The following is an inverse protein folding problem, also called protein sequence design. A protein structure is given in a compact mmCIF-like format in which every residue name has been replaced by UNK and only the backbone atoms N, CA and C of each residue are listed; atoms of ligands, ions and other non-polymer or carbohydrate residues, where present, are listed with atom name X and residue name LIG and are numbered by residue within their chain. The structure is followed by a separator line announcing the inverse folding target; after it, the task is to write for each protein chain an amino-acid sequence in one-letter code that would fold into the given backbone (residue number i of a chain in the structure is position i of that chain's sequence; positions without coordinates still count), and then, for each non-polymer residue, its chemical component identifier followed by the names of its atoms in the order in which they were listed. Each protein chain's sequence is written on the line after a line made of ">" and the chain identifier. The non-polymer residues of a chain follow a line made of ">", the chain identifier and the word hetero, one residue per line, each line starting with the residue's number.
data_IF_398710914225
#
_entry.id   IF_398710914225
#
_cell.length_a   1.000
_cell.length_b   1.000
_cell.length_c   1.000
_cell.angle_alpha   90.00
_cell.angle_beta   90.00
_cell.angle_gamma   90.00
#
_symmetry.space_group_name_H-M   'P 1'
#
loop_
_entity.id
_entity.type
_entity.pdbx_description
1 polymer ?
#
# COMPACT_ATOMS: atom_id res chain seq x y z
N UNK A 1 -9.11 7.35 26.35
CA UNK A 1 -9.42 6.35 25.29
C UNK A 1 -8.84 5.12 25.29
N UNK A 2 -8.31 4.47 26.47
CA UNK A 2 -8.34 2.83 26.47
C UNK A 2 -9.41 1.97 27.42
N UNK A 3 -10.02 3.26 28.07
CA UNK A 3 -11.46 3.22 28.62
C UNK A 3 -12.35 2.80 28.05
N UNK A 4 -12.53 3.42 26.51
CA UNK A 4 -13.28 2.94 25.59
C UNK A 4 -13.22 2.02 24.90
N UNK A 5 -11.81 1.40 24.66
CA UNK A 5 -11.88 -0.18 24.64
C UNK A 5 -11.81 -1.14 25.20
N UNK A 6 -11.55 -0.70 26.43
CA UNK A 6 -11.84 -1.77 27.96
C UNK A 6 -13.88 -2.14 27.56
N UNK A 7 -14.31 -0.76 27.33
CA UNK A 7 -15.82 -1.36 27.63
C UNK A 7 -16.68 -1.49 26.58
N UNK A 8 -15.95 -1.54 25.53
CA UNK A 8 -16.02 -2.52 23.94
C UNK A 8 -15.66 -3.97 24.03
N UNK A 9 -14.56 -4.07 24.34
CA UNK A 9 -14.50 -5.23 24.96
C UNK A 9 -15.20 -6.07 25.86
N UNK A 10 -16.05 -5.54 26.42
CA UNK A 10 -17.29 -6.22 27.42
C UNK A 10 -18.39 -6.36 26.29
N UNK A 11 -18.78 -6.10 25.59
CA UNK A 11 -19.99 -6.09 24.24
C UNK A 11 -19.69 -7.70 23.77
N UNK A 12 -20.84 -8.31 24.19
CA UNK A 12 -21.08 -10.12 23.04
C UNK A 12 -20.28 -9.81 21.80
N UNK A 13 -21.17 -9.17 21.06
CA UNK A 13 -20.71 -8.44 19.86
C UNK A 13 -19.51 -8.48 18.95
N UNK A 14 -18.35 -7.82 20.45
CA UNK A 14 -17.01 -8.15 19.55
C UNK A 14 -16.06 -8.80 20.45
N UNK A 15 -16.75 -9.69 20.86
CA UNK A 15 -15.68 -10.74 21.59
C UNK A 15 -14.74 -11.31 20.87
N UNK A 16 -15.31 -11.38 19.30
CA UNK A 16 -13.87 -11.80 18.19
C UNK A 16 -12.86 -11.07 18.02
N UNK A 17 -13.42 -9.98 18.19
CA UNK A 17 -11.85 -8.85 18.58
C UNK A 17 -11.08 -8.74 18.97
N UNK A 18 -11.45 -9.59 20.07
CA UNK A 18 -10.13 -9.20 21.71
C UNK A 18 -9.39 -8.03 21.90
N UNK A 19 -10.46 -6.72 22.02
CA UNK A 19 -10.08 -5.39 21.99
C UNK A 19 -9.73 -5.62 23.45
N UNK A 20 -10.08 -6.14 24.42
CA UNK A 20 -9.61 -6.03 26.46
C UNK A 20 -8.15 -6.50 25.58
N UNK A 21 -7.36 -7.47 25.05
CA UNK A 21 -6.11 -8.11 24.92
C UNK A 21 -5.07 -6.71 24.73
N UNK A 22 -6.14 -5.71 23.69
CA UNK A 22 -5.15 -4.57 23.04
C UNK A 22 -5.55 -3.63 22.96
N UNK A 23 -6.08 -3.00 24.33
CA UNK A 23 -6.43 -1.76 24.49
C UNK A 23 -5.53 -1.12 25.17
N UNK A 24 -4.32 -1.23 25.45
CA UNK A 24 -3.19 -0.68 25.35
C UNK A 24 -2.65 0.01 24.12
N UNK A 25 -3.12 -0.84 23.06
CA UNK A 25 -2.78 -0.11 21.73
C UNK A 25 -3.79 0.31 20.97
N UNK A 26 -5.44 0.77 21.68
CA UNK A 26 -6.28 1.76 21.17
C UNK A 26 -7.06 0.38 19.94
N UNK A 27 -7.14 -0.85 20.65
CA UNK A 27 -7.51 -2.00 19.50
C UNK A 27 -7.07 -2.36 18.30
N UNK A 28 -5.87 -1.63 18.27
CA UNK A 28 -4.88 -1.74 16.64
C UNK A 28 -3.71 -3.23 16.68
N UNK A 29 -4.09 -4.19 17.74
CA UNK A 29 -3.76 -5.15 17.38
C UNK A 29 -2.21 -5.76 16.99
N UNK A 30 -0.89 -4.30 17.76
CA UNK A 30 0.11 -4.41 17.30
C UNK A 30 0.35 -3.11 16.14
N UNK A 31 -0.71 -2.76 15.67
CA UNK A 31 -0.07 -1.57 14.74
C UNK A 31 -0.74 0.01 15.13
N UNK A 32 0.28 0.79 14.90
CA UNK A 32 0.48 2.22 15.61
C UNK A 32 -0.92 3.05 14.74
N UNK A 33 -1.29 2.73 13.74
CA UNK A 33 -2.18 2.67 12.90
C UNK A 33 -3.53 2.44 12.11
N UNK A 34 -4.69 2.94 11.91
CA UNK A 34 -5.44 2.37 11.26
C UNK A 34 -5.32 2.24 9.56
N UNK A 35 -5.50 1.12 8.91
CA UNK A 35 -5.60 1.05 7.11
C UNK A 35 -6.61 1.67 6.33
N UNK A 36 -7.86 2.27 7.19
CA UNK A 36 -9.04 2.51 6.96
C UNK A 36 -8.71 3.79 5.73
N UNK A 37 -9.63 4.18 4.49
CA UNK A 37 -9.26 5.72 4.18
C UNK A 37 -10.02 6.29 4.84
N UNK A 38 -11.12 6.24 5.88
CA UNK A 38 -11.91 7.16 6.41
C UNK A 38 -11.25 7.94 7.22
N UNK A 39 -10.35 7.01 8.53
CA UNK A 39 -10.19 6.85 9.69
C UNK A 39 -8.51 7.05 9.80
N UNK A 40 -7.58 7.01 8.78
CA UNK A 40 -6.10 6.90 8.85
C UNK A 40 -5.89 8.38 8.19
N UNK A 41 -5.26 9.03 9.19
CA UNK A 41 -4.38 10.07 8.83
C UNK A 41 -3.03 10.24 8.27
N UNK A 42 -2.45 9.25 8.07
CA UNK A 42 -1.18 8.78 7.49
C UNK A 42 -1.05 9.21 6.19
N UNK A 43 -2.14 9.09 5.61
CA UNK A 43 -1.96 10.08 3.89
C UNK A 43 -1.56 11.08 4.22
N UNK A 44 -2.47 12.41 4.50
CA UNK A 44 -1.96 13.38 4.24
C UNK A 44 -0.42 13.61 5.01
N UNK A 45 -0.18 12.87 5.78
CA UNK A 45 1.07 13.13 6.49
C UNK A 45 2.23 12.86 5.59
N UNK A 46 2.07 11.30 4.69
CA UNK A 46 2.86 11.37 3.44
C UNK A 46 2.61 12.40 2.58
N UNK A 47 1.35 13.20 2.62
CA UNK A 47 1.65 13.94 1.29
C UNK A 47 2.76 15.19 1.72
N UNK A 48 2.36 15.76 3.08
CA UNK A 48 3.36 16.88 3.57
C UNK A 48 4.35 16.79 3.46
N UNK A 49 4.76 15.14 3.68
CA UNK A 49 6.40 14.89 3.80
C UNK A 49 6.75 15.11 2.63
N UNK A 50 5.76 14.46 1.03
CA UNK A 50 6.26 14.56 -0.32
C UNK A 50 6.23 16.19 -1.04
N UNK A 51 5.56 17.25 -0.44
CA UNK A 51 5.92 18.69 -0.55
C UNK A 51 6.96 18.74 0.29
N UNK A 52 7.42 18.62 1.33
CA UNK A 52 8.44 19.09 1.93
C UNK A 52 9.67 18.54 1.35
N UNK A 53 9.85 17.23 0.74
CA UNK A 53 10.90 17.00 0.20
C UNK A 53 11.41 17.66 -1.15
N UNK A 54 9.66 17.84 -2.08
CA UNK A 54 10.50 18.14 -2.98
C UNK A 54 11.09 19.72 -3.10
N UNK A 55 10.40 20.27 -2.19
CA UNK A 55 10.69 21.73 -1.74
C UNK A 55 12.42 21.81 -1.44
N UNK A 56 12.52 21.27 -0.80
CA UNK A 56 14.02 20.51 -0.02
C UNK A 56 14.90 19.78 -1.45
N UNK A 57 14.47 19.69 -2.86
CA UNK A 57 15.31 18.93 -3.81
C UNK A 57 15.44 20.00 -4.49
N UNK A 58 14.26 20.93 -4.65
CA UNK A 58 14.28 21.87 -5.56
C UNK A 58 15.20 23.63 -5.03
N UNK A 59 15.07 23.30 -4.15
CA UNK A 59 15.87 24.40 -3.14
C UNK A 59 17.59 24.33 -3.70
N UNK A 60 17.67 23.04 -3.35
CA UNK A 60 19.40 22.10 -3.44
C UNK A 60 19.65 22.17 -5.06
N UNK A 61 18.84 22.17 -5.60
CA UNK A 61 18.96 22.35 -6.98
C UNK A 61 18.71 23.45 -7.30
N UNK A 62 19.02 25.19 -7.21
CA UNK A 62 18.72 26.01 -7.19
C UNK A 62 17.70 26.26 -8.09
N UNK A 63 16.84 25.55 -8.03
CA UNK A 63 15.12 25.77 -9.04
C UNK A 63 14.47 26.98 -8.62
N UNK A 64 13.94 28.09 -10.04
CA UNK A 64 13.32 29.20 -8.93
C UNK A 64 11.91 28.51 -7.90
N UNK A 65 11.25 29.25 -7.49
CA UNK A 65 9.94 28.84 -7.00
C UNK A 65 9.15 29.00 -8.12
N UNK A 66 7.78 27.93 -7.71
CA UNK A 66 6.87 27.86 -8.57
C UNK A 66 5.31 28.91 -8.76
N UNK A 67 5.21 29.70 -9.68
CA UNK A 67 4.73 29.67 -10.01
C UNK A 67 3.32 29.24 -10.19
N UNK A 68 2.06 29.20 -8.85
CA UNK A 68 0.85 28.29 -9.27
C UNK A 68 -0.06 28.24 -10.25
N UNK A 69 0.15 29.33 -11.30
CA UNK A 69 -0.35 29.26 -12.73
C UNK A 69 0.20 28.46 -13.52
N UNK A 70 1.32 27.88 -13.48
CA UNK A 70 2.46 27.57 -14.29
C UNK A 70 2.19 26.52 -14.25
N UNK A 71 1.81 25.50 -15.29
CA UNK A 71 2.05 24.07 -15.38
C UNK A 71 3.29 23.49 -16.19
N UNK A 72 4.51 23.55 -15.02
CA UNK A 72 5.54 22.40 -15.72
C UNK A 72 5.63 21.15 -15.84
N UNK A 73 5.29 20.75 -17.25
CA UNK A 73 5.19 19.70 -17.68
C UNK A 73 6.73 18.96 -17.37
N UNK A 74 6.92 18.25 -16.78
CA UNK A 74 8.50 17.27 -16.54
C UNK A 74 8.47 16.74 -16.75
N UNK A 75 7.85 15.87 -18.09
CA UNK A 75 8.43 15.08 -18.93
C UNK A 75 6.92 14.63 -19.90
N UNK A 76 6.50 14.13 -21.30
CA UNK A 76 5.67 13.73 -21.73
C UNK A 76 5.87 12.17 -21.41
N UNK A 77 4.42 11.21 -21.43
CA UNK A 77 4.67 10.34 -21.17
C UNK A 77 3.37 9.46 -22.58
N UNK A 78 3.69 9.45 -22.97
CA UNK A 78 3.17 8.09 -24.48
C UNK A 78 2.60 6.73 -23.73
N UNK A 79 1.56 6.63 -24.25
CA UNK A 79 1.01 4.98 -23.85
C UNK A 79 1.61 4.33 -24.90
N UNK A 80 2.48 3.74 -24.14
CA UNK A 80 3.46 2.69 -24.68
C UNK A 80 2.66 1.07 -25.27
N UNK A 81 1.87 0.87 -24.50
CA UNK A 81 1.34 -0.38 -24.74
C UNK A 81 0.85 -0.91 -22.76
N UNK A 82 -0.25 -2.07 -23.13
CA UNK A 82 -0.17 -3.38 -21.83
C UNK A 82 0.08 -4.32 -22.42
N UNK A 83 -0.01 -5.22 -21.34
CA UNK A 83 0.17 -6.19 -21.86
C UNK A 83 1.79 -7.23 -22.47
N UNK A 84 1.59 -8.57 -22.86
CA UNK A 84 2.61 -8.97 -23.45
C UNK A 84 2.90 -8.47 -25.08
N UNK A 85 4.14 -8.29 -25.31
CA UNK A 85 4.26 -7.90 -26.78
C UNK A 85 4.13 -9.86 -26.91
N UNK A 86 4.56 -9.79 -28.86
CA UNK A 86 4.08 -11.40 -28.79
C UNK A 86 5.01 -12.49 -28.33
N UNK A 87 6.16 -11.95 -29.00
CA UNK A 87 7.58 -12.68 -28.00
C UNK A 87 7.31 -12.82 -26.52
N UNK A 88 7.08 -12.27 -25.42
CA UNK A 88 7.20 -12.27 -23.93
C UNK A 88 5.99 -12.97 -23.84
N UNK A 89 4.54 -13.02 -24.24
CA UNK A 89 3.26 -14.24 -24.52
C UNK A 89 4.35 -15.27 -24.76
N UNK A 90 4.76 -15.97 -25.67
CA UNK A 90 5.45 -16.87 -25.65
C UNK A 90 6.24 -17.21 -23.80
N UNK A 91 7.18 -16.50 -23.87
CA UNK A 91 7.63 -16.63 -22.58
C UNK A 91 7.03 -16.66 -21.46
N UNK A 92 6.22 -16.10 -21.50
CA UNK A 92 4.95 -15.98 -19.82
C UNK A 92 3.86 -17.62 -20.52
N UNK A 93 3.47 -17.60 -21.49
CA UNK A 93 2.83 -19.00 -21.44
C UNK A 93 4.03 -20.35 -20.91
N UNK A 94 4.97 -20.47 -21.20
CA UNK A 94 5.88 -20.84 -20.83
C UNK A 94 6.68 -21.31 -19.09
N UNK A 95 6.50 -19.94 -18.38
CA UNK A 95 6.33 -19.89 -17.41
C UNK A 95 5.34 -20.63 -16.71
N UNK A 96 3.93 -19.95 -17.04
CA UNK A 96 2.33 -20.55 -16.31
C UNK A 96 2.84 -22.04 -16.90
N UNK A 97 2.91 -22.93 -17.64
CA UNK A 97 3.03 -24.20 -18.22
C UNK A 97 3.74 -24.96 -17.12
N UNK A 98 5.55 -24.54 -17.23
CA UNK A 98 6.20 -24.98 -15.97
C UNK A 98 5.43 -24.83 -14.70
N UNK A 99 4.90 -23.84 -14.14
CA UNK A 99 4.34 -23.65 -12.55
C UNK A 99 2.68 -24.58 -12.59
N UNK A 100 2.50 -24.98 -13.94
CA UNK A 100 1.15 -25.78 -13.43
C UNK A 100 1.57 -27.36 -13.67
N UNK A 101 2.58 -27.24 -13.98
CA UNK A 101 3.04 -29.08 -13.92
C UNK A 101 3.70 -29.08 -12.52
N UNK A 102 4.39 -28.09 -11.68
CA UNK A 102 5.10 -28.31 -10.66
C UNK A 102 3.78 -28.00 -9.14
N UNK A 103 2.64 -27.52 -9.88
CA UNK A 103 1.26 -27.64 -8.88
C UNK A 103 1.09 -28.90 -8.59
N UNK A 104 0.83 -29.60 -10.21
CA UNK A 104 0.54 -30.79 -10.42
C UNK A 104 1.16 -32.03 -9.92
N UNK A 105 2.67 -32.11 -9.87
CA UNK A 105 3.47 -32.80 -9.82
C UNK A 105 3.02 -32.81 -7.91
N UNK A 106 3.10 -31.35 -7.35
CA UNK A 106 3.20 -31.22 -5.35
C UNK A 106 1.95 -31.81 -5.17
N UNK A 107 0.65 -32.02 -6.13
CA UNK A 107 -0.70 -32.11 -5.68
C UNK A 107 -0.65 -33.82 -5.62
N UNK A 108 -0.06 -34.35 -6.80
CA UNK A 108 0.21 -36.15 -7.06
C UNK A 108 1.35 -36.97 -5.60
N UNK A 109 1.83 -35.53 -5.04
CA UNK A 109 2.29 -36.34 -4.10
C UNK A 109 3.82 -36.76 -4.69
N UNK A 110 4.23 -36.04 -5.63
CA UNK A 110 5.84 -36.28 -5.99
C UNK A 110 6.19 -36.90 -4.96
N UNK A 111 7.34 -37.83 -5.38
CA UNK A 111 8.55 -39.07 -4.35
C UNK A 111 9.49 -37.83 -3.82
#
# INVERSE_FOLDING_TARGET
>A
MIRSWWELGKCPEFAGLKFWKWAHMLGFRGHFSTKSRCYSTLGALRDARRAWRTEQARAHAGLPDLDPSTTLVIGHWAYHGSGYSPGTELLAAAVWHRRELERQFTAEGGC
#
